data_IF_826748810852
#
_entry.id   IF_826748810852
#
_cell.length_a   1.000
_cell.length_b   1.000
_cell.length_c   1.000
_cell.angle_alpha   90.00
_cell.angle_beta   90.00
_cell.angle_gamma   90.00
#
_symmetry.space_group_name_H-M   'P 1'
#
loop_
_entity.id
_entity.type
_entity.pdbx_description
1 polymer ?
#
# COMPACT_ATOMS: atom_id res chain seq x y z
N UNK A 1 -44.69 -48.85 66.57
CA UNK A 1 -45.50 -49.70 67.02
C UNK A 1 -46.84 -49.79 65.83
N UNK A 2 -47.73 -49.03 66.16
CA UNK A 2 -48.80 -48.90 64.95
C UNK A 2 -48.72 -49.46 63.40
N UNK A 3 -47.80 -49.69 62.78
CA UNK A 3 -47.12 -50.37 61.45
C UNK A 3 -47.57 -51.69 61.76
N UNK A 4 -47.16 -52.65 63.30
CA UNK A 4 -47.04 -53.79 63.27
C UNK A 4 -48.40 -54.31 63.21
N UNK A 5 -49.40 -53.58 63.95
CA UNK A 5 -50.98 -53.90 64.48
C UNK A 5 -52.06 -53.41 63.46
N UNK A 6 -51.77 -52.87 62.73
CA UNK A 6 -52.38 -52.02 61.24
C UNK A 6 -52.14 -52.59 60.05
N UNK A 7 -52.75 -53.05 59.24
CA UNK A 7 -51.91 -53.35 57.79
C UNK A 7 -52.36 -52.26 56.58
N UNK A 8 -53.21 -51.19 57.11
CA UNK A 8 -53.49 -50.37 56.12
C UNK A 8 -52.61 -49.01 56.40
N UNK A 9 -52.23 -49.26 57.56
CA UNK A 9 -51.08 -48.10 58.14
C UNK A 9 -49.50 -48.86 57.77
N UNK A 10 -49.36 -50.21 57.39
CA UNK A 10 -48.59 -50.07 56.98
C UNK A 10 -48.20 -49.76 55.23
N UNK A 11 -49.45 -50.30 54.38
CA UNK A 11 -49.34 -50.19 53.02
C UNK A 11 -49.30 -49.09 53.01
N UNK A 12 -49.62 -47.77 53.89
CA UNK A 12 -49.58 -46.41 53.69
C UNK A 12 -47.87 -45.68 53.60
N UNK A 13 -47.80 -46.22 54.52
CA UNK A 13 -46.15 -46.28 54.93
C UNK A 13 -45.24 -46.90 53.81
N UNK A 14 -45.23 -47.96 53.45
CA UNK A 14 -45.19 -48.96 51.82
C UNK A 14 -44.67 -47.45 50.55
N UNK A 15 -46.22 -47.22 50.27
CA UNK A 15 -46.74 -46.68 49.27
C UNK A 15 -45.69 -45.06 49.07
N UNK A 16 -45.57 -44.52 50.57
CA UNK A 16 -45.55 -43.50 50.58
C UNK A 16 -43.54 -43.85 50.50
N UNK A 17 -43.42 -44.67 50.93
CA UNK A 17 -41.64 -45.11 50.37
C UNK A 17 -41.23 -45.28 49.26
N UNK A 18 -42.06 -45.83 48.62
CA UNK A 18 -42.20 -45.80 47.06
C UNK A 18 -42.20 -44.71 46.51
N UNK A 19 -43.35 -43.54 46.49
CA UNK A 19 -43.62 -42.32 46.06
C UNK A 19 -42.08 -41.48 46.38
N UNK A 20 -41.29 -41.35 47.74
CA UNK A 20 -39.80 -40.88 47.51
C UNK A 20 -38.87 -41.45 46.92
N UNK A 21 -38.43 -42.99 46.92
CA UNK A 21 -38.08 -43.73 45.73
C UNK A 21 -38.13 -42.93 44.51
N UNK A 22 -39.39 -42.75 44.06
CA UNK A 22 -39.83 -42.31 42.76
C UNK A 22 -39.40 -41.16 42.40
N UNK A 23 -39.63 -39.80 43.55
CA UNK A 23 -39.31 -38.69 43.42
C UNK A 23 -38.07 -38.76 43.25
N UNK A 24 -36.82 -39.20 44.14
CA UNK A 24 -35.62 -39.18 44.10
C UNK A 24 -34.94 -39.70 43.01
N UNK A 25 -35.61 -41.22 42.62
CA UNK A 25 -35.05 -41.43 41.04
C UNK A 25 -35.35 -40.51 39.70
N UNK A 26 -36.34 -39.71 39.69
CA UNK A 26 -36.57 -38.65 38.95
C UNK A 26 -35.64 -37.57 39.16
N UNK A 27 -34.94 -37.13 40.14
CA UNK A 27 -34.41 -36.19 40.46
C UNK A 27 -32.76 -36.40 39.41
N UNK A 28 -32.60 -38.23 40.38
CA UNK A 28 -31.61 -38.26 39.57
C UNK A 28 -31.63 -38.86 38.05
N UNK A 29 -32.63 -38.65 37.46
CA UNK A 29 -32.32 -38.63 36.14
C UNK A 29 -32.18 -37.39 35.23
N UNK A 30 -32.97 -36.68 36.65
CA UNK A 30 -32.75 -34.80 35.83
C UNK A 30 -31.46 -34.43 36.33
N UNK A 31 -30.80 -34.61 37.09
CA UNK A 31 -29.18 -34.53 37.13
C UNK A 31 -28.12 -35.07 36.21
N UNK A 32 -28.82 -36.43 36.03
CA UNK A 32 -27.42 -36.60 35.01
C UNK A 32 -27.83 -36.38 33.36
N UNK A 33 -29.24 -35.60 32.83
CA UNK A 33 -29.45 -35.13 31.87
C UNK A 33 -28.49 -33.79 31.83
N UNK A 34 -28.72 -33.41 32.80
CA UNK A 34 -27.89 -31.70 33.33
C UNK A 34 -26.63 -32.09 33.39
N UNK A 35 -26.07 -32.73 33.11
CA UNK A 35 -24.34 -33.41 33.55
C UNK A 35 -24.43 -33.46 32.09
N UNK A 36 -24.98 -34.70 31.19
CA UNK A 36 -24.82 -34.66 30.20
C UNK A 36 -24.56 -33.49 29.32
N UNK A 37 -25.65 -32.50 29.51
CA UNK A 37 -25.93 -31.66 28.61
C UNK A 37 -24.35 -30.47 28.52
N UNK A 38 -24.38 -30.41 30.44
CA UNK A 38 -23.02 -29.60 30.01
C UNK A 38 -21.62 -30.25 29.97
N UNK A 39 -21.55 -31.31 29.75
CA UNK A 39 -20.50 -31.99 29.56
C UNK A 39 -20.34 -31.94 27.73
N UNK A 40 -21.43 -31.65 26.93
CA UNK A 40 -21.44 -32.10 25.61
C UNK A 40 -22.00 -30.38 24.94
N UNK A 41 -21.82 -29.63 26.07
CA UNK A 41 -21.41 -28.19 25.59
C UNK A 41 -20.00 -27.49 25.86
N UNK A 42 -19.27 -27.79 26.92
CA UNK A 42 -18.23 -27.82 27.04
C UNK A 42 -17.15 -28.58 25.90
N UNK A 43 -17.27 -29.92 25.66
CA UNK A 43 -16.44 -30.78 24.47
C UNK A 43 -16.88 -30.57 22.76
N UNK A 44 -17.91 -29.17 23.00
CA UNK A 44 -18.23 -28.54 21.68
C UNK A 44 -17.61 -27.32 21.58
N UNK A 45 -17.05 -26.60 22.76
CA UNK A 45 -17.14 -25.19 23.12
C UNK A 45 -15.18 -25.74 23.02
N UNK A 46 -14.72 -26.61 22.91
CA UNK A 46 -13.31 -27.13 23.07
C UNK A 46 -12.89 -27.81 21.26
N UNK A 47 -13.92 -27.93 20.78
CA UNK A 47 -13.85 -28.36 19.35
C UNK A 47 -13.98 -29.79 19.56
N UNK A 48 -13.88 -30.89 20.88
CA UNK A 48 -13.78 -32.13 20.11
C UNK A 48 -14.84 -32.82 19.70
N UNK A 49 -16.34 -32.31 19.64
CA UNK A 49 -17.44 -32.89 18.97
C UNK A 49 -18.23 -31.79 18.09
N UNK A 50 -18.67 -31.91 17.16
CA UNK A 50 -19.21 -31.52 16.28
C UNK A 50 -20.76 -31.67 16.70
N UNK A 51 -21.37 -30.71 17.62
CA UNK A 51 -22.72 -30.36 17.92
C UNK A 51 -23.16 -29.86 16.79
N UNK A 52 -24.40 -30.45 16.20
CA UNK A 52 -25.48 -29.86 15.19
C UNK A 52 -26.08 -28.60 15.46
N UNK A 53 -25.29 -27.33 15.30
CA UNK A 53 -25.25 -26.11 15.34
C UNK A 53 -27.02 -25.72 14.71
N UNK A 54 -27.93 -25.53 15.73
CA UNK A 54 -29.65 -24.96 15.78
C UNK A 54 -29.68 -24.06 14.59
N UNK A 55 -29.82 -24.33 13.79
CA UNK A 55 -30.05 -23.32 12.02
C UNK A 55 -31.36 -22.87 12.16
N UNK A 56 -31.72 -21.45 11.79
CA UNK A 56 -33.41 -21.07 11.22
C UNK A 56 -34.06 -21.09 12.34
N UNK A 57 -35.02 -21.32 11.79
CA UNK A 57 -36.06 -21.38 13.10
C UNK A 57 -36.16 -21.45 14.59
N UNK A 58 -35.46 -22.66 14.62
CA UNK A 58 -35.40 -23.64 15.74
C UNK A 58 -34.29 -22.74 16.93
N UNK A 59 -33.60 -21.76 16.43
CA UNK A 59 -32.59 -21.40 17.20
C UNK A 59 -33.23 -20.13 17.73
N UNK A 60 -34.27 -19.41 16.86
CA UNK A 60 -35.14 -18.39 17.50
C UNK A 60 -36.38 -18.70 18.08
N UNK A 61 -37.42 -19.76 17.96
CA UNK A 61 -37.90 -20.20 19.30
C UNK A 61 -37.46 -20.79 20.25
N UNK A 62 -36.27 -21.40 20.45
CA UNK A 62 -35.28 -21.40 21.74
C UNK A 62 -34.76 -20.24 22.87
N UNK A 63 -34.18 -18.94 21.55
CA UNK A 63 -33.93 -18.22 21.93
C UNK A 63 -35.21 -16.75 22.45
N UNK A 64 -36.65 -16.92 21.81
CA UNK A 64 -37.84 -16.71 22.53
C UNK A 64 -38.27 -17.38 23.37
N UNK A 65 -38.47 -18.36 23.90
CA UNK A 65 -38.73 -19.38 24.81
C UNK A 65 -37.54 -18.98 26.04
N UNK A 66 -36.48 -18.85 26.17
CA UNK A 66 -35.46 -18.48 27.14
C UNK A 66 -35.56 -17.43 27.95
N UNK A 67 -35.73 -16.34 26.68
CA UNK A 67 -35.55 -15.37 27.14
C UNK A 67 -36.83 -13.86 27.37
N UNK A 68 -38.08 -14.84 26.81
CA UNK A 68 -39.09 -13.68 26.97
C UNK A 68 -39.38 -13.03 28.55
N UNK A 69 -39.76 -13.51 29.44
CA UNK A 69 -39.65 -12.70 30.40
C UNK A 69 -38.41 -11.92 30.92
N UNK A 70 -37.02 -12.19 30.98
CA UNK A 70 -35.82 -10.96 30.53
C UNK A 70 -36.34 -9.72 29.85
N UNK A 71 -36.81 -9.97 28.47
CA UNK A 71 -37.30 -8.91 27.68
C UNK A 71 -38.41 -7.92 27.99
N UNK A 72 -39.08 -9.09 28.88
CA UNK A 72 -40.55 -8.26 29.35
C UNK A 72 -40.09 -7.13 30.27
N UNK A 73 -38.79 -7.89 31.43
CA UNK A 73 -38.75 -6.83 32.59
C UNK A 73 -38.13 -5.38 31.87
N UNK A 74 -36.64 -5.98 30.58
CA UNK A 74 -36.12 -4.82 30.33
C UNK A 74 -37.13 -3.57 29.57
N UNK A 75 -38.30 -3.87 29.12
CA UNK A 75 -38.93 -3.39 28.17
C UNK A 75 -39.88 -2.55 29.12
N UNK A 76 -40.20 -3.18 30.28
CA UNK A 76 -40.78 -2.14 31.23
C UNK A 76 -40.04 -0.91 31.80
N UNK A 77 -38.73 -1.21 32.08
CA UNK A 77 -37.62 -0.64 32.59
C UNK A 77 -37.58 0.70 31.18
N UNK A 78 -37.20 0.23 29.90
CA UNK A 78 -37.03 1.23 29.02
C UNK A 78 -38.32 2.26 29.06
N UNK A 79 -39.85 1.74 29.30
CA UNK A 79 -40.36 2.59 28.57
C UNK A 79 -40.62 3.31 30.10
N UNK A 80 -40.28 3.31 31.41
CA UNK A 80 -40.15 3.94 32.31
C UNK A 80 -39.32 5.03 32.63
N UNK A 81 -38.30 4.68 31.89
CA UNK A 81 -36.84 5.58 31.41
C UNK A 81 -37.63 6.77 30.22
N UNK A 82 -38.34 6.19 29.13
CA UNK A 82 -38.53 6.82 28.69
C UNK A 82 -39.40 7.92 28.70
N UNK A 83 -40.48 7.18 29.13
CA UNK A 83 -41.73 8.52 30.14
C UNK A 83 -40.92 9.28 30.51
N UNK A 84 -40.33 9.13 31.78
CA UNK A 84 -39.48 10.09 32.86
C UNK A 84 -38.78 10.99 31.90
N UNK A 85 -37.84 10.59 31.03
CA UNK A 85 -37.22 11.43 30.10
C UNK A 85 -38.06 12.43 29.83
N UNK A 86 -39.36 12.38 28.93
CA UNK A 86 -39.79 12.97 28.25
C UNK A 86 -40.76 13.87 29.01
N UNK A 87 -41.00 13.87 30.28
CA UNK A 87 -41.50 14.67 31.27
C UNK A 87 -40.60 15.43 31.69
N UNK A 88 -39.49 15.10 32.21
CA UNK A 88 -38.18 15.73 32.37
C UNK A 88 -38.05 16.81 31.04
N UNK A 89 -37.81 16.66 30.24
CA UNK A 89 -37.87 17.76 28.28
C UNK A 89 -38.86 18.26 29.07
N UNK A 90 -40.66 18.20 29.09
CA UNK A 90 -41.61 18.97 29.11
C UNK A 90 -41.23 20.04 30.51
N UNK A 91 -41.13 19.47 31.39
CA UNK A 91 -40.80 20.58 32.55
C UNK A 91 -39.60 21.48 32.40
N UNK A 92 -38.47 21.04 31.75
CA UNK A 92 -37.39 21.89 31.69
C UNK A 92 -37.13 22.86 30.33
N UNK A 93 -37.98 21.96 29.33
CA UNK A 93 -37.85 23.32 28.03
C UNK A 93 -39.25 24.36 28.16
N UNK A 94 -38.32 25.65 28.01
CA UNK A 94 -39.52 26.98 28.06
C UNK A 94 -40.01 26.94 26.84
N UNK A 95 -41.67 27.04 27.00
CA UNK A 95 -42.47 27.15 25.23
C UNK A 95 -41.68 28.44 25.07
N UNK A 96 -40.98 28.07 23.27
CA UNK A 96 -40.86 29.48 23.30
C UNK A 96 -41.71 29.54 21.83
N UNK A 97 -42.52 31.06 21.95
CA UNK A 97 -42.92 30.54 20.78
C UNK A 97 -42.30 31.16 18.88
N UNK A 98 -43.11 30.58 18.08
CA UNK A 98 -42.89 30.20 16.68
C UNK A 98 -41.52 30.90 15.84
N UNK A 99 -41.63 32.19 16.27
CA UNK A 99 -41.33 33.23 15.72
C UNK A 99 -39.20 32.90 15.88
N UNK A 100 -38.63 32.42 16.63
CA UNK A 100 -37.52 31.79 16.42
C UNK A 100 -36.94 31.24 15.44
N UNK A 101 -37.83 30.35 15.08
CA UNK A 101 -37.50 29.21 13.82
C UNK A 101 -37.29 29.51 12.57
N UNK A 102 -37.97 30.65 12.53
CA UNK A 102 -38.27 31.71 11.06
C UNK A 102 -36.85 32.36 10.64
N UNK A 103 -36.83 33.00 11.74
CA UNK A 103 -34.91 33.59 12.11
C UNK A 103 -33.97 32.80 12.18
N UNK A 104 -33.93 31.33 12.25
CA UNK A 104 -33.16 30.37 12.99
C UNK A 104 -32.59 29.45 10.96
N UNK A 105 -34.32 29.42 10.56
CA UNK A 105 -33.96 29.11 9.14
C UNK A 105 -33.48 30.44 8.06
N UNK A 106 -33.86 31.34 8.27
CA UNK A 106 -33.12 32.28 7.16
C UNK A 106 -31.53 32.31 8.00
N UNK A 107 -30.93 32.12 9.14
CA UNK A 107 -29.45 32.50 9.28
C UNK A 107 -28.70 30.94 8.87
N UNK A 108 -29.84 29.80 9.07
CA UNK A 108 -29.03 28.65 8.31
C UNK A 108 -29.24 28.48 6.69
N UNK A 109 -30.02 29.07 6.22
CA UNK A 109 -30.30 29.53 4.16
C UNK A 109 -28.74 30.60 3.97
N UNK A 110 -28.47 31.18 5.16
CA UNK A 110 -27.46 32.25 4.93
C UNK A 110 -25.99 31.55 5.66
N UNK A 111 -26.28 30.71 6.08
CA UNK A 111 -24.87 30.13 6.60
C UNK A 111 -24.66 29.12 5.30
N UNK A 112 -25.80 27.99 4.62
CA UNK A 112 -25.50 27.27 3.58
C UNK A 112 -24.58 28.19 2.62
N UNK A 113 -25.01 29.49 2.68
CA UNK A 113 -25.01 29.92 0.97
C UNK A 113 -23.59 30.65 1.32
N UNK A 114 -23.43 31.05 2.71
CA UNK A 114 -22.02 31.48 2.86
C UNK A 114 -21.11 30.63 2.95
N UNK A 115 -21.33 29.10 3.16
CA UNK A 115 -20.67 27.74 3.40
C UNK A 115 -20.40 27.73 1.96
N UNK A 116 -21.61 27.80 1.08
CA UNK A 116 -21.38 27.26 -0.48
C UNK A 116 -20.74 28.50 -1.28
N UNK A 117 -20.87 29.59 -1.22
CA UNK A 117 -20.12 30.92 -1.31
C UNK A 117 -18.46 30.55 -0.94
N UNK A 118 -18.28 30.31 0.24
CA UNK A 118 -16.93 30.06 0.75
C UNK A 118 -16.50 28.56 -0.20
N UNK A 119 -17.06 27.50 -0.10
CA UNK A 119 -16.82 26.25 -0.97
C UNK A 119 -16.87 26.47 -2.25
N UNK A 120 -17.19 27.44 -2.89
CA UNK A 120 -16.85 28.24 -4.52
C UNK A 120 -16.50 28.92 -4.79
N UNK A 121 -15.98 29.98 -3.45
CA UNK A 121 -14.40 30.61 -3.30
C UNK A 121 -13.38 29.64 -3.32
N UNK A 122 -13.59 28.24 -2.49
CA UNK A 122 -11.94 27.59 -2.01
C UNK A 122 -12.38 26.60 -3.59
N UNK A 123 -13.23 26.32 -4.15
CA UNK A 123 -12.84 25.97 -5.69
C UNK A 123 -12.24 26.25 -6.37
N UNK A 124 -12.98 27.91 -6.80
CA UNK A 124 -12.18 29.19 -7.26
C UNK A 124 -10.46 29.00 -7.30
N UNK A 125 -10.16 29.44 -5.78
CA UNK A 125 -9.22 29.63 -5.39
C UNK A 125 -7.92 28.01 -5.76
N UNK A 126 -8.65 27.02 -4.90
CA UNK A 126 -8.34 25.25 -5.84
C UNK A 126 -8.12 24.97 -7.05
N UNK A 127 -9.14 26.04 -7.76
CA UNK A 127 -9.00 25.85 -9.20
C UNK A 127 -7.56 27.11 -10.55
N UNK A 128 -7.71 28.01 -8.87
CA UNK A 128 -6.37 28.90 -9.17
C UNK A 128 -5.24 28.63 -8.83
N UNK A 129 -5.35 27.25 -7.96
CA UNK A 129 -3.99 26.84 -7.25
C UNK A 129 -3.74 25.91 -7.84
N UNK A 130 -4.81 24.99 -7.94
CA UNK A 130 -4.46 23.77 -9.07
C UNK A 130 -4.79 23.87 -10.49
N UNK A 131 -4.77 25.19 -10.81
CA UNK A 131 -4.25 25.76 -11.98
C UNK A 131 -2.78 25.80 -10.90
N UNK A 132 -1.74 24.62 -10.97
CA UNK A 132 0.02 25.05 -11.22
C UNK A 132 -0.59 26.09 -11.87
N UNK A 133 0.56 27.13 -11.41
CA UNK A 133 1.32 28.38 -12.70
C UNK A 133 2.38 27.15 -13.36
N UNK A 134 1.68 27.23 -14.47
CA UNK A 134 2.27 26.39 -15.71
C UNK A 134 3.53 26.77 -16.50
N UNK A 135 4.62 27.86 -15.49
CA UNK A 135 5.76 28.24 -15.46
C UNK A 135 6.14 29.05 -14.58
N UNK A 136 6.99 27.96 -14.27
CA UNK A 136 8.06 28.24 -12.86
C UNK A 136 9.51 27.87 -13.66
N UNK A 137 10.53 28.45 -13.75
CA UNK A 137 11.65 28.13 -14.75
C UNK A 137 13.15 27.66 -14.56
N UNK A 138 14.15 27.04 -15.23
CA UNK A 138 14.67 25.87 -14.77
C UNK A 138 16.02 25.89 -13.73
N UNK A 139 16.56 25.45 -13.03
CA UNK A 139 17.46 24.81 -12.38
C UNK A 139 18.29 23.65 -12.02
N UNK A 140 17.73 22.77 -11.93
CA UNK A 140 18.59 21.17 -11.27
C UNK A 140 17.65 20.13 -12.14
N UNK A 141 18.21 18.98 -12.19
CA UNK A 141 17.66 17.67 -12.55
C UNK A 141 18.44 16.53 -12.71
N UNK A 142 17.77 15.38 -11.97
CA UNK A 142 18.58 14.36 -12.24
C UNK A 142 17.59 12.85 -12.22
N UNK A 143 17.71 11.81 -12.04
CA UNK A 143 16.88 10.73 -12.09
C UNK A 143 16.87 10.29 -10.79
N UNK A 144 15.49 9.25 -10.95
CA UNK A 144 15.50 8.65 -9.48
C UNK A 144 14.46 7.23 -10.22
N UNK A 145 14.51 6.15 -9.59
CA UNK A 145 13.86 5.23 -9.93
C UNK A 145 13.47 4.42 -8.68
N UNK A 146 11.83 4.02 -9.02
CA UNK A 146 11.15 3.17 -8.01
C UNK A 146 11.84 2.34 -7.14
N UNK A 147 11.44 1.94 -6.08
CA UNK A 147 11.66 1.19 -5.18
C UNK A 147 10.60 0.24 -4.48
N UNK A 148 9.91 0.51 -4.51
CA UNK A 148 8.74 0.02 -4.32
C UNK A 148 6.92 0.67 -5.16
N UNK A 149 6.31 -0.11 -5.13
CA UNK A 149 5.24 0.12 -6.33
C UNK A 149 3.76 1.12 -5.88
N UNK A 150 4.23 1.54 -4.42
CA UNK A 150 3.38 2.50 -3.96
C UNK A 150 3.82 4.30 -4.14
N UNK A 151 4.65 4.01 -5.00
CA UNK A 151 5.58 5.29 -5.13
C UNK A 151 6.70 5.94 -4.64
N UNK A 152 7.09 5.13 -3.60
CA UNK A 152 8.83 5.68 -3.17
C UNK A 152 9.58 5.29 -4.33
N UNK A 153 10.33 6.18 -4.52
CA UNK A 153 11.44 6.23 -5.13
C UNK A 153 12.93 6.40 -4.17
N UNK A 154 14.29 5.85 -5.25
CA UNK A 154 15.57 6.41 -4.75
C UNK A 154 16.45 7.46 -5.50
N UNK A 155 16.71 8.16 -4.92
CA UNK A 155 17.95 9.09 -6.00
C UNK A 155 19.31 9.14 -4.87
N UNK A 156 20.51 9.90 -5.51
CA UNK A 156 21.23 10.55 -5.05
C UNK A 156 20.91 11.84 -4.19
N UNK A 157 21.49 11.57 -3.02
CA UNK A 157 21.28 12.64 -1.74
C UNK A 157 21.55 14.06 -2.89
N UNK A 158 22.41 14.52 -2.99
CA UNK A 158 22.83 15.77 -3.62
C UNK A 158 22.20 15.92 -4.81
N UNK A 159 21.29 15.07 -5.45
CA UNK A 159 20.22 16.01 -6.64
C UNK A 159 19.19 16.39 -6.02
N UNK A 160 19.09 16.47 -4.90
CA UNK A 160 17.79 17.27 -3.93
C UNK A 160 18.67 18.08 -2.81
N UNK A 161 19.90 18.18 -2.90
CA UNK A 161 20.60 19.07 -1.87
C UNK A 161 19.98 20.43 -1.11
N UNK A 162 19.67 21.19 -2.32
CA UNK A 162 19.30 22.52 -1.94
C UNK A 162 17.84 22.34 -2.82
N UNK A 163 17.18 21.35 -2.68
CA UNK A 163 15.59 21.52 -3.55
C UNK A 163 14.47 21.74 -2.54
N UNK A 164 13.62 22.94 -2.73
CA UNK A 164 12.82 23.51 -2.01
C UNK A 164 11.19 22.91 -2.40
N UNK A 165 11.25 22.46 -3.50
CA UNK A 165 10.07 21.28 -3.90
C UNK A 165 10.77 20.30 -5.15
N UNK A 166 10.65 19.04 -4.95
CA UNK A 166 10.91 18.09 -5.60
C UNK A 166 9.23 17.38 -6.58
N UNK A 167 9.68 17.79 -7.76
CA UNK A 167 8.59 16.75 -9.06
C UNK A 167 9.27 15.36 -9.47
N UNK A 168 8.43 14.86 -9.47
CA UNK A 168 9.20 13.62 -10.23
C UNK A 168 8.33 13.78 -11.76
N UNK A 169 8.81 13.67 -13.48
CA UNK A 169 8.22 13.78 -14.30
C UNK A 169 8.54 12.51 -15.02
N UNK A 170 7.32 12.07 -15.81
CA UNK A 170 7.24 10.73 -16.38
C UNK A 170 6.98 10.55 -17.84
N UNK A 171 6.49 9.38 -18.40
CA UNK A 171 5.28 9.48 -19.38
C UNK A 171 4.17 9.38 -18.84
N UNK A 172 3.64 9.05 -17.89
CA UNK A 172 2.03 9.31 -16.77
C UNK A 172 1.97 10.82 -16.61
N UNK A 173 2.93 11.34 -16.46
CA UNK A 173 2.54 13.15 -16.03
C UNK A 173 3.68 13.38 -14.92
N UNK A 174 3.26 14.30 -14.11
CA UNK A 174 4.16 14.94 -13.59
C UNK A 174 3.91 14.85 -11.69
N UNK A 175 4.80 14.59 -10.59
CA UNK A 175 4.20 14.37 -9.38
C UNK A 175 5.30 14.69 -8.35
N UNK A 176 4.27 15.66 -7.26
CA UNK A 176 5.24 16.21 -6.40
C UNK A 176 5.68 15.31 -5.56
N UNK A 177 6.69 14.98 -4.99
CA UNK A 177 7.26 13.97 -4.06
C UNK A 177 7.62 14.54 -2.73
N UNK A 178 7.58 14.13 -1.26
CA UNK A 178 8.84 14.38 -0.47
C UNK A 178 9.59 13.32 -0.25
N UNK A 179 11.09 13.90 0.57
CA UNK A 179 11.72 13.29 1.33
C UNK A 179 11.17 12.58 2.25
N UNK A 180 11.44 11.16 2.24
CA UNK A 180 11.27 10.34 4.00
C UNK A 180 12.36 10.08 4.24
N UNK A 181 13.30 10.01 3.29
CA UNK A 181 15.10 9.64 4.11
C UNK A 181 15.95 10.11 3.55
N UNK A 182 17.12 10.74 3.89
CA UNK A 182 18.42 11.08 3.63
C UNK A 182 19.55 11.04 3.95
N UNK A 183 20.60 9.84 3.13
CA UNK A 183 21.72 9.66 3.66
C UNK A 183 22.88 10.36 3.09
N UNK A 184 23.30 11.80 3.66
CA UNK A 184 24.77 12.04 3.04
C UNK A 184 26.05 11.70 2.71
N UNK A 185 25.58 10.73 3.72
CA UNK A 185 27.46 10.26 3.84
C UNK A 185 27.45 9.16 2.73
N UNK A 186 26.54 8.37 2.39
CA UNK A 186 26.53 7.30 0.76
C UNK A 186 25.70 8.08 -0.12
N UNK A 187 25.38 9.62 -0.29
CA UNK A 187 24.67 10.01 -1.17
C UNK A 187 23.39 9.36 -1.77
N UNK A 188 22.67 9.21 -1.05
CA UNK A 188 21.19 8.69 -1.61
C UNK A 188 20.28 8.91 -0.54
N UNK A 189 19.14 9.16 -1.04
CA UNK A 189 17.89 9.42 -0.35
C UNK A 189 16.62 8.87 -1.26
N UNK A 190 16.15 8.65 0.04
CA UNK A 190 14.26 7.74 -0.34
C UNK A 190 13.49 8.93 -0.24
N UNK A 191 12.42 9.11 -1.84
CA UNK A 191 11.16 10.17 -2.19
C UNK A 191 10.20 9.21 -2.08
N UNK A 192 9.06 10.12 -1.65
CA UNK A 192 7.71 9.35 -1.93
C UNK A 192 6.70 10.56 -2.45
N UNK A 193 6.17 10.16 -3.56
CA UNK A 193 4.89 10.52 -4.43
C UNK A 193 3.83 11.23 -2.99
N UNK A 194 3.60 12.12 -3.52
CA UNK A 194 2.41 13.06 -2.74
C UNK A 194 1.37 13.57 -3.17
N UNK A 195 1.16 12.82 -4.09
CA UNK A 195 0.11 13.44 -5.28
C UNK A 195 -1.13 12.33 -5.49
N UNK A 196 -2.26 12.83 -5.06
CA UNK A 196 -3.64 11.81 -5.30
C UNK A 196 -3.67 11.57 -6.93
N UNK A 197 -3.31 12.39 -7.56
CA UNK A 197 -3.67 11.52 -9.45
C UNK A 197 -2.70 10.44 -9.46
N UNK A 198 -1.78 9.71 -8.54
CA UNK A 198 -0.56 8.83 -8.35
C UNK A 198 -1.11 7.68 -8.53
N UNK A 199 -1.06 7.31 -9.34
CA UNK A 199 -1.21 5.74 -9.72
C UNK A 199 -0.51 4.71 -9.16
N UNK A 200 -0.68 3.54 -8.43
CA UNK A 200 0.48 2.21 -7.90
C UNK A 200 0.72 1.63 -9.54
N UNK A 201 2.14 1.34 -9.63
CA UNK A 201 2.33 0.35 -10.62
C UNK A 201 1.76 -0.90 -10.12
N UNK A 202 1.66 -2.13 -11.33
CA UNK A 202 1.21 -3.19 -11.05
C UNK A 202 2.36 -4.43 -10.34
N UNK A 203 3.66 -3.42 -11.05
CA UNK A 203 4.57 -4.83 -10.52
C UNK A 203 6.03 -3.57 -10.83
N UNK A 204 7.34 -3.64 -10.64
CA UNK A 204 8.48 -3.48 -11.36
C UNK A 204 9.13 -4.36 -11.78
N UNK A 205 10.02 -4.03 -13.39
CA UNK A 205 10.70 -4.98 -13.56
C UNK A 205 11.85 -5.26 -13.39
N UNK A 206 12.76 -4.82 -12.79
CA UNK A 206 13.99 -5.20 -12.08
C UNK A 206 13.84 -5.35 -10.75
N UNK A 207 15.30 -6.25 -10.19
CA UNK A 207 14.58 -6.81 -8.77
C UNK A 207 16.23 -6.06 -8.37
N UNK A 208 16.54 -5.85 -6.77
CA UNK A 208 17.96 -5.50 -6.46
C UNK A 208 19.16 -6.95 -6.07
N UNK A 209 20.55 -6.66 -7.19
CA UNK A 209 21.28 -7.49 -6.46
C UNK A 209 21.69 -7.23 -4.80
N UNK A 210 21.71 -8.50 -3.80
CA UNK A 210 22.62 -8.72 -2.97
C UNK A 210 24.00 -9.01 -3.13
N UNK A 211 24.69 -9.56 -4.53
CA UNK A 211 25.46 -9.30 -4.85
C UNK A 211 26.41 -8.34 -5.13
N UNK A 212 27.54 -8.18 -4.62
CA UNK A 212 28.47 -7.12 -5.36
C UNK A 212 28.63 -7.14 -7.18
N UNK A 213 28.51 -6.39 -7.96
CA UNK A 213 28.79 -6.57 -9.08
C UNK A 213 29.82 -7.35 -9.55
N UNK A 214 30.12 -8.20 -10.26
CA UNK A 214 31.81 -8.75 -10.93
C UNK A 214 32.37 -7.93 -11.59
N UNK A 215 33.80 -8.00 -11.88
CA UNK A 215 34.77 -7.13 -12.49
C UNK A 215 34.38 -7.79 -14.07
N UNK A 216 34.35 -6.28 -15.29
CA UNK A 216 33.76 -6.82 -16.22
C UNK A 216 32.44 -7.62 -16.29
N UNK A 217 31.80 -7.37 -15.71
CA UNK A 217 30.15 -7.49 -15.77
C UNK A 217 29.61 -6.47 -16.76
N UNK A 218 28.85 -6.95 -17.96
CA UNK A 218 28.42 -6.15 -18.69
C UNK A 218 26.88 -5.35 -17.90
N UNK A 219 26.73 -4.15 -18.39
CA UNK A 219 25.82 -3.35 -17.37
C UNK A 219 24.86 -2.15 -18.48
N UNK A 220 24.01 -1.96 -18.11
CA UNK A 220 23.47 -1.24 -18.66
C UNK A 220 22.69 0.20 -17.37
N UNK A 221 22.09 1.39 -18.19
CA UNK A 221 21.66 2.43 -17.57
C UNK A 221 20.41 3.01 -18.55
N UNK A 222 19.40 3.73 -17.71
CA UNK A 222 18.30 4.12 -18.37
C UNK A 222 18.17 5.60 -17.19
N UNK A 223 18.58 6.88 -17.68
CA UNK A 223 18.69 7.80 -17.19
C UNK A 223 17.86 9.52 -17.81
N UNK A 224 17.68 10.06 -17.20
CA UNK A 224 16.80 11.54 -17.64
C UNK A 224 18.00 13.40 -18.05
N UNK A 225 19.28 12.70 -18.45
CA UNK A 225 20.09 13.92 -18.44
C UNK A 225 19.63 15.11 -19.07
N UNK A 226 18.14 14.87 -20.01
CA UNK A 226 18.12 16.14 -21.07
C UNK A 226 16.15 16.42 -20.51
N UNK A 227 15.57 15.72 -19.79
CA UNK A 227 14.29 15.45 -19.69
C UNK A 227 13.62 14.09 -19.98
N UNK A 228 14.24 13.58 -21.72
CA UNK A 228 14.71 12.59 -22.72
C UNK A 228 15.00 11.41 -22.00
N UNK A 229 14.72 10.32 -21.81
CA UNK A 229 14.95 8.80 -22.02
C UNK A 229 16.50 8.51 -22.55
N UNK A 230 17.45 8.71 -21.43
CA UNK A 230 18.53 8.29 -22.53
C UNK A 230 19.43 6.90 -22.23
N UNK A 231 19.25 5.46 -22.98
CA UNK A 231 19.77 4.41 -22.57
C UNK A 231 21.47 5.10 -23.33
N UNK A 232 22.49 3.72 -21.80
CA UNK A 232 23.58 3.80 -21.78
C UNK A 232 24.11 2.70 -21.53
N UNK A 233 25.39 1.84 -22.10
CA UNK A 233 25.94 0.39 -22.01
C UNK A 233 27.77 0.71 -21.59
N UNK A 234 27.89 -0.46 -21.12
CA UNK A 234 29.29 -0.72 -20.69
C UNK A 234 29.34 -1.71 -20.18
N UNK A 235 30.51 -1.51 -19.26
CA UNK A 235 31.35 -2.35 -18.01
C UNK A 235 31.36 -2.20 -16.38
N UNK A 236 31.51 -2.80 -15.52
CA UNK A 236 31.78 -2.26 -14.14
C UNK A 236 33.49 -2.70 -14.34
N UNK A 237 34.22 -1.71 -14.10
CA UNK A 237 35.28 -1.72 -14.22
C UNK A 237 36.24 -1.82 -13.17
N UNK A 238 35.72 -1.38 -11.82
CA UNK A 238 36.48 -1.70 -10.82
C UNK A 238 35.31 -2.03 -9.72
N UNK A 239 35.78 -2.58 -8.49
CA UNK A 239 34.65 -3.22 -7.51
C UNK A 239 34.75 -2.47 -6.06
N UNK A 240 35.64 -1.65 -6.27
CA UNK A 240 35.75 -0.25 -5.39
C UNK A 240 35.65 0.87 -5.90
N UNK A 241 35.33 2.32 -5.62
CA UNK A 241 34.87 3.24 -6.15
C UNK A 241 36.93 4.30 -6.33
N UNK A 242 36.41 5.26 -6.38
CA UNK A 242 37.84 5.94 -6.09
C UNK A 242 38.61 6.38 -4.93
N UNK A 243 40.16 6.47 -4.93
CA UNK A 243 40.93 5.57 -3.79
C UNK A 243 40.62 4.69 -2.58
N UNK A 244 40.01 3.50 -3.54
CA UNK A 244 39.24 2.30 -2.73
C UNK A 244 38.19 2.72 -2.47
N UNK A 245 37.07 3.50 -2.40
CA UNK A 245 36.43 3.61 -1.91
C UNK A 245 35.02 2.23 -1.38
N UNK A 246 34.61 2.07 -0.93
CA UNK A 246 33.74 0.82 -0.63
C UNK A 246 32.64 0.83 -1.05
N UNK A 247 31.65 2.40 -0.71
CA UNK A 247 30.55 2.30 -0.73
C UNK A 247 30.17 2.68 -2.62
N UNK A 248 31.51 2.82 -3.31
CA UNK A 248 30.78 3.13 -4.72
C UNK A 248 32.07 1.92 -5.40
N UNK A 249 31.47 1.37 -6.83
CA UNK A 249 31.97 0.69 -7.94
C UNK A 249 32.22 1.97 -9.01
N UNK A 250 33.67 1.28 -9.53
CA UNK A 250 34.10 2.18 -10.73
C UNK A 250 32.89 1.20 -11.97
N UNK A 251 32.68 2.38 -13.09
CA UNK A 251 32.41 2.01 -14.50
C UNK A 251 32.40 2.71 -15.15
N UNK A 252 32.25 1.95 -16.28
CA UNK A 252 33.39 2.44 -17.93
C UNK A 252 31.55 2.99 -18.59
N UNK A 253 30.98 3.97 -18.15
CA UNK A 253 29.43 4.57 -19.17
C UNK A 253 29.62 5.72 -19.08
N UNK A 254 28.65 6.75 -20.10
CA UNK A 254 28.96 8.13 -20.27
C UNK A 254 28.35 9.01 -19.43
N UNK A 255 29.06 9.14 -18.13
CA UNK A 255 27.95 9.94 -17.27
C UNK A 255 28.16 11.58 -17.93
N UNK A 256 26.62 11.93 -17.71
CA UNK A 256 26.71 13.35 -18.02
C UNK A 256 25.83 13.95 -17.21
N UNK A 257 25.57 15.30 -16.90
CA UNK A 257 24.23 15.91 -15.71
C UNK A 257 23.15 15.67 -16.01
N UNK A 258 22.66 14.98 -15.01
CA UNK A 258 21.42 14.59 -15.22
C UNK A 258 21.24 13.13 -14.88
N UNK A 259 22.36 12.52 -15.27
CA UNK A 259 22.39 10.62 -15.27
C UNK A 259 22.59 10.53 -13.61
N UNK A 260 22.85 11.31 -12.47
CA UNK A 260 22.92 10.76 -11.17
C UNK A 260 21.74 10.87 -10.55
N UNK A 261 21.76 9.25 -10.17
CA UNK A 261 20.68 8.90 -9.55
C UNK A 261 20.03 7.62 -10.59
N UNK A 262 20.53 7.59 -11.86
CA UNK A 262 20.01 6.18 -12.52
C UNK A 262 20.90 4.79 -11.92
N UNK A 263 19.58 3.95 -12.20
CA UNK A 263 19.72 2.67 -11.70
C UNK A 263 20.93 2.22 -12.94
N UNK A 264 22.42 1.43 -12.36
CA UNK A 264 22.38 0.35 -13.11
C UNK A 264 22.46 -0.76 -12.94
N UNK A 265 21.86 -1.17 -14.24
CA UNK A 265 21.36 -2.65 -14.05
C UNK A 265 22.13 -3.61 -14.83
N UNK A 266 22.28 -5.43 -14.14
CA UNK A 266 23.44 -5.85 -14.97
C UNK A 266 22.36 -6.87 -16.01
N UNK A 267 22.68 -8.04 -17.21
CA UNK A 267 22.09 -8.60 -17.69
C UNK A 267 21.01 -9.88 -17.49
N UNK A 268 21.11 -9.55 -15.92
CA UNK A 268 20.08 -10.17 -15.24
C UNK A 268 18.52 -9.29 -15.06
N UNK A 269 18.77 -8.05 -15.39
CA UNK A 269 17.60 -6.89 -14.91
C UNK A 269 17.59 -6.81 -13.66
N UNK A 270 18.63 -7.06 -12.72
CA UNK A 270 18.94 -6.52 -11.71
C UNK A 270 19.83 -5.79 -11.24
N UNK A 271 19.78 -4.24 -10.45
CA UNK A 271 20.23 -3.33 -9.90
C UNK A 271 21.15 -3.47 -9.50
N UNK A 272 22.03 -3.00 -9.60
CA UNK A 272 23.55 -3.49 -9.05
C UNK A 272 23.95 -2.33 -8.31
N UNK A 273 23.64 -0.88 -9.01
CA UNK A 273 23.74 0.42 -8.40
C UNK A 273 23.05 1.61 -8.40
N UNK A 274 23.39 2.66 -8.16
CA UNK A 274 23.08 3.78 -8.69
C UNK A 274 24.31 4.72 -9.18
N UNK A 275 24.03 5.33 -10.18
CA UNK A 275 24.70 6.43 -10.74
C UNK A 275 25.74 7.43 -10.19
N UNK A 276 26.57 7.75 -9.55
CA UNK A 276 26.84 9.07 -9.38
C UNK A 276 27.61 10.20 -10.23
N UNK A 277 27.21 11.05 -10.89
CA UNK A 277 26.92 11.75 -11.59
C UNK A 277 28.07 13.13 -11.26
N UNK A 278 28.42 13.49 -9.88
CA UNK A 278 29.55 14.48 -9.32
C UNK A 278 30.60 13.59 -9.22
N UNK A 279 31.05 12.16 -9.24
CA UNK A 279 31.80 11.73 -9.43
C UNK A 279 32.30 11.51 -10.81
N UNK A 280 33.42 11.78 -10.97
CA UNK A 280 34.22 11.29 -12.72
C UNK A 280 35.28 11.73 -12.76
N UNK A 281 36.05 10.29 -12.99
CA UNK A 281 37.87 10.98 -12.85
C UNK A 281 38.28 11.40 -14.31
N UNK A 282 39.52 11.89 -13.63
CA UNK A 282 40.37 12.74 -15.22
C UNK A 282 40.21 11.57 -16.31
N UNK A 283 39.82 10.42 -16.35
CA UNK A 283 40.09 9.35 -17.64
C UNK A 283 38.52 9.40 -17.71
N UNK A 284 37.93 9.52 -17.57
CA UNK A 284 36.58 9.84 -18.27
C UNK A 284 35.50 8.19 -17.53
N UNK A 285 36.17 7.66 -16.24
CA UNK A 285 35.18 6.81 -15.53
C UNK A 285 33.95 7.25 -15.06
N UNK A 286 33.04 6.69 -14.74
CA UNK A 286 31.70 7.39 -13.82
C UNK A 286 31.95 5.99 -12.24
N UNK A 287 31.52 6.38 -11.36
CA UNK A 287 30.95 5.90 -10.54
C UNK A 287 29.80 5.39 -10.04
N UNK A 288 29.27 4.33 -9.17
CA UNK A 288 27.93 3.74 -8.50
C UNK A 288 27.96 3.44 -7.07
N UNK A 289 27.24 3.93 -6.40
CA UNK A 289 26.90 3.72 -5.06
C UNK A 289 26.10 2.28 -5.33
N UNK A 290 26.57 0.57 -4.53
CA UNK A 290 26.72 0.20 -4.45
C UNK A 290 24.84 -0.77 -4.46
N UNK A 291 24.09 -1.40 -4.97
CA UNK A 291 22.90 -2.03 -4.36
C UNK A 291 22.63 -2.32 -2.85
N UNK A 292 23.87 -2.75 -2.87
CA UNK A 292 23.48 -3.13 -1.19
C UNK A 292 23.09 -2.00 -0.06
N UNK A 293 24.09 -0.67 -1.08
CA UNK A 293 23.82 0.49 0.21
C UNK A 293 22.43 0.78 0.11
N UNK A 294 21.78 0.80 -0.92
CA UNK A 294 20.28 1.10 -1.35
C UNK A 294 19.72 0.24 -0.15
N UNK A 295 19.82 -0.79 -0.20
CA UNK A 295 18.85 -2.35 0.90
C UNK A 295 19.29 -1.82 2.09
N UNK A 296 20.31 -1.15 3.00
CA UNK A 296 21.07 -0.59 4.06
C UNK A 296 20.18 0.45 4.64
N UNK A 297 20.04 1.51 3.26
CA UNK A 297 19.46 2.68 3.52
C UNK A 297 17.77 2.61 4.05
N UNK A 298 17.21 1.36 3.32
CA UNK A 298 15.98 1.05 3.14
C UNK A 298 15.18 0.20 4.44
N UNK A 299 16.54 -0.63 4.72
CA UNK A 299 16.20 -1.08 6.33
C UNK A 299 16.68 -0.67 7.73
N UNK A 300 17.36 0.54 7.20
CA UNK A 300 17.55 1.72 8.41
C UNK A 300 16.42 3.13 8.33
N UNK A 301 16.05 3.31 7.46
CA UNK A 301 14.54 4.34 7.10
C UNK A 301 13.63 3.21 7.94
N UNK A 302 13.41 2.06 7.39
CA UNK A 302 12.10 1.47 7.80
C UNK A 302 12.19 1.15 10.02
N UNK A 303 13.06 1.31 10.14
CA UNK A 303 13.82 1.16 11.94
C UNK A 303 13.16 2.58 12.47
N UNK A 304 13.78 3.65 11.51
CA UNK A 304 13.87 5.11 12.34
C UNK A 304 12.28 5.82 12.10
N UNK A 305 12.04 5.83 10.51
CA UNK A 305 10.55 6.41 10.28
C UNK A 305 9.62 5.04 10.80
N UNK A 306 9.57 4.53 11.04
CA UNK A 306 8.23 3.69 11.22
C UNK A 306 7.93 3.05 9.93
N UNK A 307 8.22 3.11 9.24
CA UNK A 307 7.28 3.10 7.60
C UNK A 307 8.09 1.39 7.61
N UNK A 308 7.03 0.53 8.01
CA UNK A 308 6.93 -0.99 7.49
C UNK A 308 7.01 -1.65 6.05
N UNK A 309 5.77 0.02 5.49
CA UNK A 309 5.28 -1.08 3.99
C UNK A 309 5.69 -0.57 2.93
N UNK A 310 6.74 -0.80 2.66
CA UNK A 310 7.37 -0.94 1.67
C UNK A 310 8.22 -2.05 0.96
N UNK A 311 8.18 -2.45 0.18
CA UNK A 311 8.32 -3.89 -0.73
C UNK A 311 8.85 -3.80 -1.71
N UNK A 312 10.90 -4.01 -1.46
CA UNK A 312 11.27 -4.01 -2.98
C UNK A 312 11.05 -5.14 -3.51
N UNK A 313 11.25 -5.19 -5.31
CA UNK A 313 11.04 -6.45 -6.05
C UNK A 313 12.62 -7.45 -5.54
N UNK A 314 12.32 -8.62 -5.44
CA UNK A 314 13.38 -9.36 -4.97
C UNK A 314 13.48 -10.18 -6.48
N UNK A 315 13.40 -10.05 -7.10
CA UNK A 315 13.53 -10.62 -8.71
C UNK A 315 13.24 -9.90 -9.58
N UNK A 316 14.18 -10.24 -10.51
CA UNK A 316 13.78 -9.14 -12.14
C UNK A 316 12.53 -9.97 -12.76
N UNK A 317 11.83 -9.44 -13.55
CA UNK A 317 11.06 -9.83 -14.80
C UNK A 317 11.46 -9.88 -16.18
N UNK A 318 12.91 -9.15 -16.20
CA UNK A 318 13.58 -8.75 -17.46
C UNK A 318 14.79 -10.39 -17.56
N UNK A 319 14.77 -11.07 -15.91
CA UNK A 319 15.35 -11.92 -16.38
C UNK A 319 14.73 -13.17 -16.97
N UNK A 320 15.23 -13.85 -18.04
CA UNK A 320 14.91 -14.89 -18.78
C UNK A 320 14.28 -14.24 -20.12
N UNK A 321 13.68 -13.04 -20.19
CA UNK A 321 12.69 -12.67 -21.44
C UNK A 321 13.52 -13.07 -22.15
N UNK A 322 13.33 -14.31 -22.88
CA UNK A 322 13.92 -15.16 -24.50
C UNK A 322 13.05 -14.27 -25.53
N UNK A 323 13.88 -13.69 -26.21
CA UNK A 323 13.84 -13.71 -27.40
C UNK A 323 12.42 -13.96 -28.43
N UNK A 324 11.21 -13.47 -27.61
CA UNK A 324 9.88 -14.05 -28.79
C UNK A 324 9.37 -13.03 -29.17
N UNK A 325 10.25 -12.44 -29.93
CA UNK A 325 9.28 -10.72 -30.69
C UNK A 325 10.14 -11.09 -31.98
N UNK A 326 10.71 -12.51 -32.06
CA UNK A 326 10.81 -13.25 -33.59
C UNK A 326 10.43 -14.66 -33.92
N UNK A 327 9.33 -14.38 -33.74
CA UNK A 327 8.40 -15.77 -34.31
C UNK A 327 8.40 -15.18 -35.85
N UNK A 328 8.92 -15.91 -36.79
CA UNK A 328 8.32 -15.84 -38.07
C UNK A 328 6.73 -16.12 -38.28
N UNK A 329 6.05 -15.31 -38.88
CA UNK A 329 5.07 -15.38 -39.91
C UNK A 329 4.61 -14.56 -40.30
N UNK A 330 3.54 -14.34 -41.27
CA UNK A 330 3.27 -13.03 -42.12
C UNK A 330 2.59 -11.94 -41.69
N UNK A 331 2.68 -11.26 -42.38
CA UNK A 331 1.96 -9.81 -42.50
C UNK A 331 0.58 -9.34 -41.38
N UNK A 332 0.88 -7.98 -40.73
CA UNK A 332 -0.07 -7.26 -40.07
C UNK A 332 -0.20 -7.79 -38.72
N UNK A 333 0.73 -6.19 -38.01
CA UNK A 333 0.04 -6.04 -36.63
C UNK A 333 1.13 -4.99 -35.86
N UNK A 334 1.35 -3.48 -36.43
CA UNK A 334 2.40 -2.71 -36.16
C UNK A 334 2.35 -1.54 -34.69
N UNK A 335 0.92 -2.02 -34.84
CA UNK A 335 0.25 -0.99 -33.86
C UNK A 335 0.19 -1.70 -32.10
N UNK A 336 0.27 -2.93 -32.10
CA UNK A 336 0.41 -3.59 -30.42
C UNK A 336 1.73 -3.58 -30.18
N UNK A 337 3.03 -3.31 -30.85
CA UNK A 337 4.11 -3.57 -30.96
C UNK A 337 4.93 -2.39 -30.08
N UNK A 338 4.28 -0.84 -30.67
CA UNK A 338 4.84 0.07 -30.09
C UNK A 338 4.24 0.19 -28.54
N UNK A 339 3.24 0.10 -28.54
CA UNK A 339 2.73 -0.13 -27.26
C UNK A 339 2.92 -0.35 -25.83
N UNK A 340 3.44 -2.27 -26.36
CA UNK A 340 4.15 -3.25 -25.60
C UNK A 340 5.16 -2.45 -25.33
N UNK A 341 6.20 -1.76 -26.14
CA UNK A 341 7.28 -1.09 -25.60
C UNK A 341 7.23 0.41 -24.97
N UNK A 342 6.74 0.69 -25.35
CA UNK A 342 6.35 2.19 -24.32
C UNK A 342 5.76 1.64 -22.51
N UNK A 343 4.91 0.67 -22.56
CA UNK A 343 4.84 0.04 -21.33
C UNK A 343 5.81 -0.89 -20.25
N UNK A 344 6.75 -1.19 -21.30
CA UNK A 344 8.03 -1.55 -20.77
C UNK A 344 8.55 -0.64 -20.54
N UNK A 345 8.53 0.86 -20.92
CA UNK A 345 9.95 1.85 -20.32
C UNK A 345 8.78 2.60 -19.12
N UNK A 346 7.45 2.45 -19.32
CA UNK A 346 7.12 2.96 -18.06
C UNK A 346 6.86 2.20 -17.18
N UNK A 347 6.74 0.48 -17.46
CA UNK A 347 6.96 -0.31 -15.65
C UNK A 347 8.26 -0.23 -15.29
N UNK A 348 9.54 0.36 -16.06
CA UNK A 348 10.43 0.53 -15.32
C UNK A 348 10.52 2.11 -14.37
N UNK A 349 9.51 2.36 -14.03
CA UNK A 349 9.08 3.81 -13.02
C UNK A 349 10.40 4.38 -13.10
N UNK A 350 10.81 4.62 -14.07
CA UNK A 350 12.32 5.84 -14.22
C UNK A 350 11.35 7.34 -13.89
N UNK A 351 11.66 8.02 -13.20
CA UNK A 351 11.47 9.39 -13.23
C UNK A 351 12.46 10.10 -13.51
N UNK A 352 12.34 11.56 -14.46
CA UNK A 352 12.91 12.35 -14.16
C UNK A 352 12.57 13.08 -12.89
N UNK A 353 13.76 13.48 -11.49
CA UNK A 353 13.26 14.55 -10.45
C UNK A 353 13.78 15.68 -11.09
N UNK A 354 12.79 16.59 -11.28
CA UNK A 354 13.00 18.35 -11.84
C UNK A 354 13.04 19.14 -9.97
N UNK A 355 13.95 19.95 -10.24
CA UNK A 355 13.92 21.13 -9.21
C UNK A 355 12.76 22.07 -9.46
N UNK A 356 11.58 22.96 -8.68
CA UNK A 356 10.62 22.98 -10.10
C UNK A 356 10.47 24.00 -11.12
N UNK A 357 10.47 23.90 -12.32
CA UNK A 357 10.93 24.53 -13.40
C UNK A 357 10.76 23.84 -14.95
N UNK A 358 10.81 24.30 -15.80
CA UNK A 358 10.40 24.47 -16.69
C UNK A 358 11.81 24.48 -17.85
N UNK A 359 12.00 24.21 -19.36
CA UNK A 359 11.23 23.83 -20.30
C UNK A 359 12.14 23.24 -21.87
N UNK A 360 11.38 22.24 -22.55
CA UNK A 360 11.42 21.80 -23.45
C UNK A 360 10.76 20.47 -24.17
N UNK A 361 10.30 20.13 -25.49
CA UNK A 361 9.91 19.06 -26.25
C UNK A 361 8.92 17.86 -26.33
N UNK A 362 7.83 18.01 -25.53
CA UNK A 362 6.64 16.66 -24.99
C UNK A 362 6.39 16.55 -26.04
N UNK A 363 6.67 16.75 -27.31
CA UNK A 363 6.37 16.08 -28.59
C UNK A 363 7.19 15.33 -29.18
N UNK A 364 8.22 15.51 -28.80
CA UNK A 364 9.83 14.85 -29.78
C UNK A 364 9.79 12.81 -29.24
N UNK A 365 9.33 12.92 -28.25
CA UNK A 365 9.58 11.95 -27.21
C UNK A 365 8.76 10.76 -28.17
N UNK A 366 7.70 10.49 -28.43
CA UNK A 366 6.96 9.28 -29.29
C UNK A 366 7.74 8.91 -30.18
N UNK A 367 8.24 9.95 -31.31
CA UNK A 367 9.19 9.36 -32.10
C UNK A 367 10.30 8.96 -31.68
N UNK A 368 10.50 9.38 -30.69
CA UNK A 368 12.31 8.83 -30.38
C UNK A 368 12.48 7.28 -29.44
N UNK A 369 11.03 7.37 -28.73
CA UNK A 369 10.49 5.65 -27.82
C UNK A 369 10.89 4.82 -29.06
N UNK A 370 10.30 4.93 -30.42
CA UNK A 370 10.45 4.12 -31.61
C UNK A 370 11.76 3.67 -32.01
N UNK A 371 12.43 4.65 -31.61
CA UNK A 371 13.82 4.54 -32.63
C UNK A 371 14.57 3.96 -31.01
N UNK A 372 14.43 4.11 -29.63
CA UNK A 372 15.39 3.30 -28.69
C UNK A 372 14.84 1.82 -28.95
N UNK A 373 13.82 1.28 -28.91
CA UNK A 373 12.87 0.46 -29.01
C UNK A 373 13.85 -0.50 -30.64
N UNK A 374 13.83 0.28 -31.50
CA UNK A 374 14.67 -0.41 -32.81
C UNK A 374 16.10 -0.52 -32.15
N UNK A 375 16.61 0.44 -31.59
CA UNK A 375 18.06 0.06 -31.31
C UNK A 375 18.07 -1.17 -30.28
N UNK A 376 17.52 -1.57 -29.15
CA UNK A 376 17.38 -2.74 -28.65
C UNK A 376 17.21 -4.10 -29.49
N UNK A 377 16.39 -3.96 -29.97
CA UNK A 377 16.08 -5.09 -31.32
C UNK A 377 17.09 -5.56 -31.92
N UNK A 378 17.71 -4.45 -32.30
CA UNK A 378 19.00 -4.65 -33.19
C UNK A 378 20.48 -5.18 -32.52
N UNK A 379 20.69 -4.54 -31.67
CA UNK A 379 21.52 -5.34 -30.28
C UNK A 379 21.07 -6.80 -30.15
N UNK A 380 19.76 -6.92 -29.62
CA UNK A 380 19.61 -8.42 -29.43
C UNK A 380 19.70 -9.20 -30.42
N UNK A 381 19.75 -8.99 -31.97
CA UNK A 381 20.36 -9.38 -32.75
C UNK A 381 22.01 -9.51 -33.60
N UNK A 382 22.21 -8.59 -33.35
CA UNK A 382 24.29 -9.05 -33.23
C UNK A 382 24.86 -9.68 -32.22
N UNK A 383 24.04 -10.19 -31.29
CA UNK A 383 24.84 -11.60 -30.85
C UNK A 383 23.92 -13.28 -31.37
N UNK A 384 23.77 -12.74 -32.33
CA UNK A 384 23.30 -14.27 -33.38
C UNK A 384 24.27 -15.10 -34.26
N UNK A 385 25.57 -14.44 -34.83
CA UNK A 385 25.93 -15.03 -35.36
C UNK A 385 27.04 -15.16 -34.28
#
# INVERSE_FOLDING_TARGET
>A
QLRKSNAEVDQLVVEHTFFLQQMNRLGERKRFRTLLNDIHLHLAEEGQINSARLQGKARVVYLWNRYKRVSAIAASIAVITTLVLTSLVWIISPNSPHTKFEELNKKFSLLEDKTRKQASEIDRIKKKTSSVPQNIPFTTGGTGFMIDTKGYLVTNAHVIEDAKQIAIQNNRGEYLVKVVYQDVERDLAILKVDDENFKSYSNLPYGFSKQAGKLAEPIFTLGYPRNEVVYSQGYLSARTGYNGDTLSCQIEIAANRGNSGSPILNKRGEVIGILNGRQTDAQGFAFAVQSKYILDVIETMKKETEITSVRIPSRSLINGLKKSIYGKDDDTQDLNKQKQEDDTFSLMGLDAIVDEDNEANGKSIKSHMDNIARQYNNWANSFKD
#
